data_IF_181305943138
#
_entry.id   IF_181305943138
#
_cell.length_a   1.000
_cell.length_b   1.000
_cell.length_c   1.000
_cell.angle_alpha   90.00
_cell.angle_beta   90.00
_cell.angle_gamma   90.00
#
_symmetry.space_group_name_H-M   'P 1'
#
loop_
_entity.id
_entity.type
_entity.pdbx_description
1 polymer ?
#
# COMPACT_ATOMS: atom_id res chain seq x y z
N UNK A 1 14.76 12.67 28.91
CA UNK A 1 16.01 13.32 29.42
C UNK A 1 16.52 13.66 28.01
N UNK A 2 17.11 13.17 26.61
CA UNK A 2 17.57 13.91 25.94
C UNK A 2 16.77 14.73 25.28
N UNK A 3 15.62 14.93 24.91
CA UNK A 3 14.75 15.52 24.44
C UNK A 3 14.36 16.57 25.10
N UNK A 4 14.79 16.67 26.30
CA UNK A 4 14.50 18.14 27.22
C UNK A 4 16.04 18.74 26.94
N UNK A 5 17.25 18.05 27.22
CA UNK A 5 18.49 18.70 26.81
C UNK A 5 18.35 19.39 25.34
N UNK A 6 18.05 18.95 24.40
CA UNK A 6 17.61 19.42 22.78
C UNK A 6 17.14 20.41 23.13
N UNK A 7 15.92 20.71 23.52
CA UNK A 7 15.26 21.80 23.70
C UNK A 7 15.91 22.93 24.55
N UNK A 8 16.54 22.70 25.46
CA UNK A 8 17.35 23.72 26.28
C UNK A 8 18.26 24.30 25.36
N UNK A 9 19.24 23.26 25.18
CA UNK A 9 20.40 23.43 24.01
C UNK A 9 19.71 24.75 22.51
N UNK A 10 18.34 24.10 22.35
CA UNK A 10 17.76 24.74 21.15
C UNK A 10 17.62 26.30 21.90
N UNK A 11 16.42 26.47 22.69
CA UNK A 11 16.30 27.69 23.60
C UNK A 11 17.42 28.87 23.38
N UNK A 12 18.62 27.95 24.24
CA UNK A 12 19.53 28.93 24.48
C UNK A 12 20.83 29.42 23.22
N UNK A 13 20.75 28.34 22.08
CA UNK A 13 21.09 29.25 20.74
C UNK A 13 20.64 30.42 20.35
N UNK A 14 19.37 29.52 20.05
CA UNK A 14 18.32 31.08 19.59
C UNK A 14 18.22 32.27 19.93
N UNK A 15 18.31 32.21 21.99
CA UNK A 15 19.20 33.21 22.90
C UNK A 15 19.99 33.82 22.67
N UNK A 16 21.11 33.10 22.54
CA UNK A 16 22.45 34.09 22.44
C UNK A 16 22.24 34.43 20.38
N UNK A 17 21.80 33.58 20.16
CA UNK A 17 21.84 33.72 18.23
C UNK A 17 20.97 35.33 18.64
N UNK A 18 19.27 35.64 18.76
CA UNK A 18 18.60 36.73 18.97
C UNK A 18 19.59 37.94 19.54
N UNK A 19 20.16 37.99 20.46
CA UNK A 19 20.96 39.05 21.45
C UNK A 19 21.91 39.51 20.63
N UNK A 20 22.37 38.41 20.42
CA UNK A 20 24.10 38.69 19.37
C UNK A 20 22.98 39.44 17.89
N UNK A 21 22.09 39.28 17.35
CA UNK A 21 21.64 40.26 16.13
C UNK A 21 21.53 41.50 16.17
N UNK A 22 20.42 41.19 18.01
CA UNK A 22 19.93 42.32 18.22
C UNK A 22 21.09 43.34 18.57
N UNK A 23 22.16 42.97 18.94
CA UNK A 23 23.84 43.45 19.30
C UNK A 23 24.24 44.81 18.22
N UNK A 24 23.85 43.65 16.60
CA UNK A 24 24.03 44.23 15.58
C UNK A 24 23.04 44.80 14.88
N UNK A 25 22.25 44.95 15.30
CA UNK A 25 21.09 45.98 14.82
C UNK A 25 21.43 47.55 14.96
N UNK A 26 21.32 48.20 13.63
CA UNK A 26 21.07 49.59 13.30
C UNK A 26 19.77 50.22 13.21
N UNK A 27 19.93 51.50 14.30
CA UNK A 27 18.40 51.86 14.57
C UNK A 27 18.20 52.71 13.31
N UNK A 28 19.15 53.29 12.73
CA UNK A 28 18.72 53.87 10.76
C UNK A 28 17.79 52.72 10.81
N UNK A 29 18.03 51.28 10.58
CA UNK A 29 16.79 50.90 9.79
C UNK A 29 15.62 50.60 10.13
N UNK A 30 14.96 51.07 11.29
CA UNK A 30 13.55 50.70 12.10
C UNK A 30 12.85 50.85 10.95
N UNK A 31 12.67 51.98 9.93
CA UNK A 31 11.71 51.70 8.61
C UNK A 31 11.49 50.67 7.29
N UNK A 32 12.82 49.93 7.48
CA UNK A 32 12.99 48.58 6.71
C UNK A 32 12.29 47.55 6.75
N UNK A 33 11.72 47.06 6.19
CA UNK A 33 11.20 45.52 6.60
C UNK A 33 11.88 44.61 6.41
N UNK A 34 13.55 44.64 6.09
CA UNK A 34 14.29 43.32 6.26
C UNK A 34 15.49 44.52 6.93
N UNK A 35 15.50 44.22 8.33
CA UNK A 35 17.21 45.28 8.94
C UNK A 35 17.67 44.31 8.84
N UNK A 36 18.25 43.11 8.53
CA UNK A 36 19.81 42.68 8.54
C UNK A 36 19.90 42.48 7.15
N UNK A 37 21.21 43.12 6.74
CA UNK A 37 21.55 42.34 4.80
C UNK A 37 21.61 41.44 4.52
N UNK A 38 22.22 40.22 5.43
CA UNK A 38 22.59 39.36 5.11
C UNK A 38 21.17 38.43 4.96
N UNK A 39 19.89 38.92 5.59
CA UNK A 39 18.60 38.28 5.25
C UNK A 39 18.34 38.18 3.68
N UNK A 40 18.87 39.70 2.92
CA UNK A 40 18.33 39.51 1.62
C UNK A 40 18.54 38.48 0.77
N UNK A 41 19.83 37.77 0.38
CA UNK A 41 20.25 36.87 -0.11
C UNK A 41 19.47 35.76 0.31
N UNK A 42 19.02 35.06 1.46
CA UNK A 42 18.60 33.85 2.15
C UNK A 42 17.33 34.02 1.58
N UNK A 43 16.92 35.27 1.74
CA UNK A 43 15.10 35.32 1.51
C UNK A 43 14.97 34.97 0.02
N UNK A 44 15.66 35.42 -0.94
CA UNK A 44 16.16 35.22 -2.42
C UNK A 44 16.23 33.85 -2.62
N UNK A 45 17.37 33.38 -2.04
CA UNK A 45 17.56 31.80 -2.04
C UNK A 45 16.34 30.62 -1.66
N UNK A 46 15.57 30.96 -0.78
CA UNK A 46 14.49 30.60 0.09
C UNK A 46 13.35 30.55 -1.33
N UNK A 47 13.05 31.88 -2.02
CA UNK A 47 12.13 32.11 -2.86
C UNK A 47 12.44 31.34 -3.84
N UNK A 48 13.72 31.49 -4.28
CA UNK A 48 14.72 30.44 -5.58
C UNK A 48 14.07 28.89 -5.42
N UNK A 49 14.50 28.36 -4.30
CA UNK A 49 14.61 27.08 -4.33
C UNK A 49 12.86 26.24 -4.10
N UNK A 50 12.17 26.90 -3.55
CA UNK A 50 10.39 26.90 -3.83
C UNK A 50 10.76 27.10 -5.23
N UNK A 51 11.01 28.06 -6.03
CA UNK A 51 10.60 28.39 -7.63
C UNK A 51 11.22 26.88 -8.06
N UNK A 52 12.21 26.72 -7.73
CA UNK A 52 13.23 25.29 -8.60
C UNK A 52 11.96 23.81 -8.01
N UNK A 53 11.95 23.56 -6.96
CA UNK A 53 11.33 22.92 -6.74
C UNK A 53 9.73 22.49 -7.18
N UNK A 54 8.77 23.67 -7.44
CA UNK A 54 7.54 24.19 -8.28
C UNK A 54 8.04 23.46 -9.47
N UNK A 55 8.69 24.20 -10.21
CA UNK A 55 8.71 24.00 -11.79
C UNK A 55 8.89 22.85 -12.11
N UNK A 56 10.00 22.03 -11.35
CA UNK A 56 10.54 20.68 -11.57
C UNK A 56 9.53 19.95 -11.28
N UNK A 57 8.81 20.11 -10.50
CA UNK A 57 7.38 18.75 -10.13
C UNK A 57 6.57 19.35 -10.72
N UNK A 58 6.15 20.27 -11.27
CA UNK A 58 5.72 20.41 -12.17
C UNK A 58 5.45 20.00 -13.40
N UNK A 59 6.58 20.00 -14.12
CA UNK A 59 6.83 19.26 -15.87
C UNK A 59 7.56 17.87 -15.53
N UNK A 60 7.70 17.09 -14.30
CA UNK A 60 7.29 15.71 -14.10
C UNK A 60 6.31 15.13 -14.38
N UNK A 61 5.52 15.91 -13.82
CA UNK A 61 3.81 15.63 -13.62
C UNK A 61 3.01 15.55 -15.26
N UNK A 62 3.63 16.45 -15.82
CA UNK A 62 3.30 16.60 -17.31
C UNK A 62 4.45 15.51 -18.25
N UNK A 63 4.35 14.19 -18.13
CA UNK A 63 4.88 12.99 -18.39
C UNK A 63 6.08 13.21 -19.14
N UNK A 64 6.84 13.84 -19.24
CA UNK A 64 7.90 14.40 -20.27
C UNK A 64 9.26 13.70 -19.44
N UNK A 65 9.45 12.89 -18.60
CA UNK A 65 10.47 12.21 -17.73
C UNK A 65 11.55 13.36 -17.61
N UNK A 66 12.63 12.39 -16.87
CA UNK A 66 13.33 13.46 -15.87
C UNK A 66 14.14 14.35 -16.39
N UNK A 67 14.65 14.56 -17.52
CA UNK A 67 15.20 16.12 -18.15
C UNK A 67 14.21 16.90 -18.31
N UNK A 68 12.73 16.99 -18.19
CA UNK A 68 11.89 18.39 -17.96
C UNK A 68 12.09 18.60 -16.74
N UNK A 69 12.13 17.53 -15.74
CA UNK A 69 12.10 17.72 -14.65
C UNK A 69 13.29 18.81 -14.17
N UNK A 70 14.25 18.68 -14.59
CA UNK A 70 15.81 19.25 -13.97
C UNK A 70 15.88 20.57 -15.34
N UNK A 71 15.36 20.46 -16.42
CA UNK A 71 14.65 22.00 -17.46
C UNK A 71 13.63 22.93 -15.79
N UNK A 72 12.85 22.29 -15.55
CA UNK A 72 12.10 22.72 -14.52
C UNK A 72 12.67 23.39 -13.23
N UNK A 73 13.53 22.26 -12.80
CA UNK A 73 14.40 23.31 -11.56
C UNK A 73 15.41 23.91 -12.12
N UNK A 74 16.02 23.95 -13.55
CA UNK A 74 16.91 24.98 -13.66
C UNK A 74 15.85 26.67 -14.39
N UNK A 75 15.24 26.44 -14.94
CA UNK A 75 14.13 27.50 -14.87
C UNK A 75 13.64 28.02 -13.78
N UNK A 76 12.91 27.13 -12.82
CA UNK A 76 12.02 27.66 -11.58
C UNK A 76 13.61 28.33 -10.74
N UNK A 77 14.83 27.84 -10.87
CA UNK A 77 15.73 28.61 -9.93
C UNK A 77 16.26 29.83 -10.74
N UNK A 78 15.94 30.03 -11.62
CA UNK A 78 16.24 31.45 -12.36
C UNK A 78 14.79 32.54 -12.43
N UNK A 79 14.02 31.75 -12.53
CA UNK A 79 12.91 33.37 -12.16
C UNK A 79 12.42 33.42 -11.37
N UNK A 80 12.63 32.49 -9.86
CA UNK A 80 12.02 32.84 -9.07
C UNK A 80 13.30 33.58 -7.99
N UNK A 81 14.69 33.25 -8.11
CA UNK A 81 15.57 34.07 -7.88
C UNK A 81 15.73 35.56 -8.33
N UNK A 82 15.31 35.58 -9.62
CA UNK A 82 15.30 36.87 -9.98
C UNK A 82 13.43 38.00 -9.44
N UNK A 83 12.90 36.82 -9.42
CA UNK A 83 11.40 37.12 -8.56
C UNK A 83 11.57 37.75 -7.08
N UNK A 84 12.31 36.98 -6.20
CA UNK A 84 12.66 36.95 -5.22
C UNK A 84 13.69 38.29 -4.61
N UNK A 85 14.41 38.20 -5.47
CA UNK A 85 15.59 39.62 -5.22
C UNK A 85 15.07 41.13 -5.36
N UNK A 86 14.07 40.75 -6.77
CA UNK A 86 13.36 42.09 -6.72
C UNK A 86 12.37 42.61 -6.07
N UNK A 87 11.61 41.51 -5.25
CA UNK A 87 10.76 41.62 -4.17
C UNK A 87 12.04 42.30 -2.61
N UNK A 88 12.52 41.22 -2.40
CA UNK A 88 13.41 42.04 -1.14
C UNK A 88 14.15 43.17 -1.43
N UNK A 89 14.81 43.42 -3.08
CA UNK A 89 15.64 44.65 -3.29
C UNK A 89 14.93 46.07 -3.41
N UNK A 90 13.35 45.39 -3.67
CA UNK A 90 12.43 46.06 -3.97
C UNK A 90 12.67 46.99 -4.89
N UNK A 91 13.28 46.60 -6.27
CA UNK A 91 13.95 46.99 -7.35
C UNK A 91 13.82 46.19 -8.53
N UNK A 92 13.64 46.54 -9.81
CA UNK A 92 13.84 45.54 -10.73
C UNK A 92 15.28 45.53 -11.15
N UNK A 93 16.12 46.48 -10.51
CA UNK A 93 17.50 46.91 -11.16
C UNK A 93 18.77 45.42 -10.42
N UNK A 94 18.07 44.79 -10.60
CA UNK A 94 19.21 43.35 -9.76
C UNK A 94 19.88 42.55 -10.52
N UNK A 95 20.19 42.95 -12.03
CA UNK A 95 21.31 42.65 -12.84
C UNK A 95 22.69 43.35 -12.70
N UNK A 96 23.36 43.05 -11.63
CA UNK A 96 24.66 43.42 -11.29
C UNK A 96 25.31 42.58 -10.95
N UNK A 97 26.98 42.90 -10.73
CA UNK A 97 27.76 41.59 -10.20
C UNK A 97 27.60 41.30 -8.94
N UNK A 98 26.68 41.67 -8.16
CA UNK A 98 26.42 41.29 -6.63
C UNK A 98 25.29 40.39 -6.74
N UNK A 99 24.15 40.61 -7.59
CA UNK A 99 22.66 39.89 -8.20
C UNK A 99 23.91 38.03 -8.95
N UNK A 100 24.50 38.14 -9.23
CA UNK A 100 25.25 37.17 -10.65
C UNK A 100 25.78 36.73 -9.71
N UNK A 101 26.64 36.99 -8.30
CA UNK A 101 27.34 36.63 -7.82
C UNK A 101 26.63 35.58 -6.40
N UNK A 102 25.70 36.41 -6.10
CA UNK A 102 24.70 35.82 -5.13
C UNK A 102 23.92 34.66 -6.28
N UNK A 103 23.47 34.72 -6.83
CA UNK A 103 22.78 33.48 -8.06
C UNK A 103 23.61 32.36 -8.17
N UNK A 104 25.02 32.57 -8.65
CA UNK A 104 25.93 31.51 -8.83
C UNK A 104 26.06 30.84 -7.28
N UNK A 105 26.41 31.36 -6.13
CA UNK A 105 26.49 30.32 -4.98
C UNK A 105 25.10 29.97 -4.61
N UNK A 106 24.00 30.13 -5.49
CA UNK A 106 22.62 29.67 -4.63
C UNK A 106 22.93 28.42 -5.72
N UNK A 107 22.84 28.64 -7.27
CA UNK A 107 23.16 27.13 -8.24
C UNK A 107 24.32 26.32 -7.37
N UNK A 108 25.03 26.59 -7.54
CA UNK A 108 25.98 25.76 -6.76
C UNK A 108 25.69 24.90 -5.27
N UNK A 109 24.97 25.67 -4.67
CA UNK A 109 24.11 25.37 -3.63
C UNK A 109 23.31 24.46 -3.49
N UNK A 110 22.19 24.97 -4.94
CA UNK A 110 21.35 23.66 -5.71
C UNK A 110 21.54 22.23 -6.49
N UNK A 111 23.30 22.66 -6.74
CA UNK A 111 23.34 21.95 -7.86
C UNK A 111 24.49 20.88 -6.73
N UNK A 112 24.46 20.99 -5.99
CA UNK A 112 25.11 19.87 -4.64
C UNK A 112 23.48 19.37 -3.82
N UNK A 113 23.15 20.06 -3.49
CA UNK A 113 21.79 19.31 -3.25
C UNK A 113 21.15 18.36 -3.78
N UNK A 114 20.53 18.46 -5.81
CA UNK A 114 20.28 17.67 -6.66
C UNK A 114 21.18 16.38 -6.11
N UNK A 115 22.48 16.68 -6.14
CA UNK A 115 23.41 16.01 -6.85
C UNK A 115 23.42 14.80 -5.03
N UNK A 116 23.22 15.56 -3.79
CA UNK A 116 23.56 14.37 -2.89
C UNK A 116 22.76 13.82 -2.95
N UNK A 117 21.23 13.71 -3.00
CA UNK A 117 20.17 13.14 -2.88
C UNK A 117 20.14 12.23 -4.15
N UNK A 118 20.91 12.32 -5.26
CA UNK A 118 21.16 11.42 -6.32
C UNK A 118 21.78 10.38 -6.22
N UNK A 119 23.00 11.03 -5.31
CA UNK A 119 24.14 9.89 -4.98
C UNK A 119 23.69 9.00 -3.73
N UNK A 120 22.69 9.88 -3.30
CA UNK A 120 22.35 8.93 -1.68
C UNK A 120 23.95 8.84 -0.57
N UNK A 121 24.03 9.89 -0.57
CA UNK A 121 25.21 10.54 0.36
C UNK A 121 25.01 10.29 1.75
N UNK A 122 23.65 10.10 1.94
CA UNK A 122 23.00 9.73 3.60
C UNK A 122 22.86 7.94 3.86
N UNK A 123 22.76 7.62 2.50
CA UNK A 123 22.80 6.24 2.67
C UNK A 123 21.10 6.03 2.80
N UNK A 124 20.20 6.52 2.78
CA UNK A 124 18.97 6.69 2.88
C UNK A 124 18.41 5.32 1.84
N UNK A 125 18.39 5.44 1.18
CA UNK A 125 17.92 4.74 0.06
C UNK A 125 18.16 3.41 0.45
N UNK A 126 19.63 2.80 0.94
CA UNK A 126 20.13 1.49 1.09
C UNK A 126 19.75 0.94 2.61
N UNK A 127 19.16 1.71 3.05
CA UNK A 127 19.18 1.87 4.53
C UNK A 127 18.12 0.78 5.27
N UNK A 128 18.44 0.04 6.11
CA UNK A 128 18.08 -1.55 6.93
C UNK A 128 18.35 -1.14 8.37
N UNK A 129 17.44 -1.17 9.32
CA UNK A 129 18.22 -0.84 10.73
C UNK A 129 18.38 -2.76 11.20
N UNK A 130 19.96 -2.88 11.98
CA UNK A 130 19.80 -4.15 12.62
C UNK A 130 18.83 -4.46 13.32
N UNK A 131 18.56 -6.14 13.39
CA UNK A 131 17.17 -6.16 14.64
C UNK A 131 17.67 -6.27 15.69
N UNK A 132 18.45 -6.32 16.05
CA UNK A 132 18.76 -6.49 17.93
C UNK A 132 18.51 -4.58 18.29
N UNK A 133 18.77 -3.70 17.33
CA UNK A 133 18.52 -2.38 17.60
C UNK A 133 17.09 -2.23 17.46
N UNK A 134 15.91 -2.98 16.74
CA UNK A 134 14.61 -2.49 16.83
C UNK A 134 13.69 -2.70 18.21
N UNK A 135 13.05 -2.16 19.07
CA UNK A 135 12.26 -2.70 19.96
C UNK A 135 10.97 -3.51 19.21
N UNK A 136 10.23 -2.72 18.53
CA UNK A 136 8.75 -3.37 17.70
C UNK A 136 8.87 -3.17 15.73
N UNK A 137 8.75 -4.06 15.11
CA UNK A 137 8.56 -3.90 13.73
C UNK A 137 7.16 -3.79 13.20
N UNK A 138 6.88 -3.37 12.44
CA UNK A 138 5.48 -3.59 12.00
C UNK A 138 5.19 -3.75 10.60
N UNK A 139 4.29 -4.03 9.69
CA UNK A 139 4.15 -4.07 8.31
C UNK A 139 2.96 -3.65 7.77
N UNK A 140 2.85 -3.11 6.93
CA UNK A 140 1.69 -3.34 6.47
C UNK A 140 1.77 -4.30 4.62
N UNK A 141 0.32 -4.83 4.73
CA UNK A 141 0.59 -5.76 3.34
C UNK A 141 -1.01 -6.02 2.97
N UNK A 142 -2.04 -5.27 1.93
CA UNK A 142 -2.77 -4.88 1.78
C UNK A 142 -3.78 -6.29 1.11
N UNK A 143 -3.22 -7.69 1.81
CA UNK A 143 -3.66 -9.01 1.24
C UNK A 143 -4.46 -9.48 2.39
N UNK A 144 -4.70 -9.02 3.54
CA UNK A 144 -5.10 -9.51 4.36
C UNK A 144 -6.55 -10.23 4.20
N UNK A 145 -6.62 -11.17 4.29
CA UNK A 145 -8.31 -11.92 4.13
C UNK A 145 -9.22 -11.24 4.75
N UNK A 146 -8.81 -10.67 6.13
CA UNK A 146 -9.55 -10.20 7.32
C UNK A 146 -9.43 -8.92 6.78
N UNK A 147 -10.92 -8.12 6.46
CA UNK A 147 -10.48 -6.40 6.48
C UNK A 147 -11.85 -6.19 7.62
N UNK A 148 -11.97 -4.88 8.38
CA UNK A 148 -11.97 -4.44 9.55
C UNK A 148 -12.42 -2.95 9.21
N UNK A 149 -13.60 -3.04 9.50
CA UNK A 149 -14.25 -1.13 9.42
C UNK A 149 -14.38 -0.62 10.41
N UNK A 150 -13.11 -0.56 11.21
CA UNK A 150 -13.10 0.29 12.64
C UNK A 150 -11.21 -0.27 13.11
N UNK A 151 -11.16 0.85 13.40
CA UNK A 151 -9.75 0.96 14.07
C UNK A 151 -9.69 -0.02 14.71
N UNK A 152 -8.70 -0.88 14.88
CA UNK A 152 -7.84 -0.79 15.95
C UNK A 152 -7.84 -2.75 16.08
N UNK A 153 -6.51 -3.32 14.70
CA UNK A 153 -5.86 -4.62 15.31
C UNK A 153 -4.70 -3.18 16.32
N UNK A 154 -4.69 -3.00 17.30
CA UNK A 154 -3.03 -2.35 17.89
C UNK A 154 -2.33 -3.46 18.12
N UNK A 155 -2.10 -4.03 18.05
CA UNK A 155 -0.54 -4.87 18.12
C UNK A 155 -0.31 -5.57 17.06
N UNK A 156 -0.36 -5.45 15.82
CA UNK A 156 0.48 -6.34 14.84
C UNK A 156 1.68 -5.85 14.82
N UNK A 157 2.65 -5.37 15.86
CA UNK A 157 3.20 -5.10 15.74
C UNK A 157 4.39 -6.49 16.37
N UNK A 158 6.05 -7.10 15.88
CA UNK A 158 6.24 -8.07 15.67
C UNK A 158 7.38 -7.52 17.14
N UNK A 159 7.83 -8.12 17.86
CA UNK A 159 8.26 -8.16 19.19
C UNK A 159 9.24 -9.53 19.19
N UNK A 160 9.29 -10.84 18.64
CA UNK A 160 9.80 -11.78 18.32
C UNK A 160 11.20 -11.16 17.33
N UNK A 161 12.05 -11.27 18.03
CA UNK A 161 13.14 -11.26 17.42
C UNK A 161 13.64 -12.47 16.22
N UNK A 162 13.08 -12.77 16.24
CA UNK A 162 13.23 -13.78 14.86
C UNK A 162 12.42 -12.79 13.66
N UNK A 163 11.34 -12.51 14.04
CA UNK A 163 10.28 -11.95 13.32
C UNK A 163 10.43 -10.88 12.65
N UNK A 164 11.32 -10.12 13.59
CA UNK A 164 12.07 -8.65 13.20
C UNK A 164 13.17 -8.79 12.66
N UNK A 165 14.11 -9.90 12.75
CA UNK A 165 15.21 -10.82 11.69
C UNK A 165 14.40 -11.07 9.83
N UNK A 166 13.67 -11.70 10.04
CA UNK A 166 12.68 -11.89 9.11
C UNK A 166 12.39 -10.68 8.22
N UNK A 167 11.90 -10.10 8.95
CA UNK A 167 11.36 -8.84 7.90
C UNK A 167 12.49 -7.71 7.82
N UNK A 168 13.67 -7.68 8.80
CA UNK A 168 14.77 -6.93 8.16
C UNK A 168 15.74 -7.24 7.16
N UNK A 169 15.36 -9.07 6.85
CA UNK A 169 16.07 -9.84 5.91
C UNK A 169 15.11 -9.53 4.68
N UNK A 170 13.79 -9.23 4.25
CA UNK A 170 12.81 -8.99 3.26
C UNK A 170 13.17 -7.19 2.95
N UNK A 171 13.38 -6.46 3.74
CA UNK A 171 13.52 -5.49 3.77
C UNK A 171 15.08 -5.23 2.56
N UNK A 172 16.13 -6.00 3.47
CA UNK A 172 17.50 -6.21 2.88
C UNK A 172 17.33 -6.96 1.22
N UNK A 173 16.32 -8.09 1.05
CA UNK A 173 16.02 -8.52 -0.33
C UNK A 173 15.89 -6.88 -1.29
N UNK A 174 14.66 -6.70 -1.12
CA UNK A 174 13.76 -5.05 -1.68
C UNK A 174 14.86 -4.54 -2.20
N UNK A 175 16.30 -3.96 -1.27
CA UNK A 175 17.12 -2.91 -1.02
C UNK A 175 18.00 -3.38 -2.19
N UNK A 176 18.39 -4.50 -2.10
CA UNK A 176 19.44 -5.37 -2.88
C UNK A 176 19.12 -5.04 -4.72
N UNK A 177 17.74 -5.50 -4.91
CA UNK A 177 17.43 -5.49 -5.64
C UNK A 177 16.69 -4.21 -6.59
N UNK A 178 17.19 -3.13 -5.91
CA UNK A 178 16.69 -1.76 -6.33
C UNK A 178 16.02 -1.64 -7.41
N UNK A 179 17.17 -1.99 -8.68
CA UNK A 179 17.51 -1.76 -10.08
C UNK A 179 15.75 -2.25 -10.27
N UNK A 180 15.44 -3.56 -9.93
CA UNK A 180 14.22 -4.23 -10.76
C UNK A 180 12.71 -3.42 -10.05
N UNK A 181 12.97 -3.38 -8.51
CA UNK A 181 11.76 -2.47 -7.75
C UNK A 181 11.62 -0.41 -8.73
N UNK A 182 12.92 -0.27 -8.89
CA UNK A 182 13.10 1.40 -10.04
C UNK A 182 12.16 0.59 -11.24
N UNK A 183 12.41 -0.38 -11.75
CA UNK A 183 12.04 -0.48 -13.03
C UNK A 183 10.54 -0.54 -13.47
N UNK A 184 10.16 -0.53 -14.42
CA UNK A 184 8.87 -1.07 -15.12
C UNK A 184 8.25 -2.01 -14.48
N UNK A 185 7.41 -2.11 -13.60
CA UNK A 185 6.07 -2.96 -13.30
C UNK A 185 5.13 -2.48 -13.61
N UNK A 186 4.90 -1.94 -14.67
CA UNK A 186 3.83 -1.62 -15.20
C UNK A 186 3.10 -2.90 -16.12
N UNK A 187 2.14 -3.59 -16.13
CA UNK A 187 1.61 -4.68 -16.44
C UNK A 187 1.24 -6.12 -15.18
N UNK A 188 1.96 -5.45 -14.21
CA UNK A 188 2.40 -6.97 -12.83
C UNK A 188 1.49 -6.11 -12.17
N UNK A 189 0.57 -7.48 -11.42
CA UNK A 189 0.17 -7.23 -10.05
C UNK A 189 1.59 -6.98 -9.16
N UNK A 190 1.03 -5.85 -8.17
CA UNK A 190 1.93 -5.47 -7.39
C UNK A 190 0.70 -5.14 -6.27
N UNK A 191 1.57 -5.19 -4.79
CA UNK A 191 0.89 -4.84 -3.72
C UNK A 191 1.82 -3.92 -2.94
N UNK A 192 1.30 -2.65 -2.25
CA UNK A 192 2.15 -1.87 -1.22
C UNK A 192 2.67 -2.15 -0.10
N UNK A 193 3.76 -2.53 0.01
CA UNK A 193 4.38 -2.78 1.34
C UNK A 193 4.54 -1.49 2.20
N UNK A 194 4.06 -1.13 3.31
CA UNK A 194 4.67 -0.49 4.35
C UNK A 194 6.04 -1.18 5.12
N UNK A 195 7.14 -0.66 5.72
CA UNK A 195 7.57 -1.48 6.63
C UNK A 195 8.11 -0.29 7.70
N UNK A 196 7.57 -0.65 9.02
CA UNK A 196 7.78 0.56 9.91
C UNK A 196 8.96 -0.44 11.20
N UNK A 197 10.04 0.51 11.90
CA UNK A 197 10.38 -0.12 12.70
C UNK A 197 10.73 0.98 13.97
N UNK A 198 10.05 0.89 14.86
CA UNK A 198 10.91 1.52 16.02
C UNK A 198 11.81 1.02 16.29
N UNK A 199 13.08 2.13 16.74
CA UNK A 199 14.30 1.99 17.41
C UNK A 199 14.03 2.48 19.04
N UNK A 200 15.17 0.99 19.11
CA UNK A 200 15.37 1.79 20.97
C UNK A 200 16.22 2.95 21.31
N UNK A 201 17.05 3.75 20.47
CA UNK A 201 17.58 4.66 20.70
C UNK A 201 17.35 5.91 19.68
N UNK A 202 17.21 5.62 18.48
CA UNK A 202 16.87 6.71 17.36
C UNK A 202 15.18 6.58 17.05
N UNK A 203 14.67 7.83 15.68
CA UNK A 203 13.61 8.14 15.49
C UNK A 203 13.09 7.07 14.46
N UNK A 204 11.96 6.55 15.03
CA UNK A 204 10.72 5.70 14.08
C UNK A 204 11.89 5.56 12.64
N UNK A 205 11.85 4.46 11.67
CA UNK A 205 11.97 4.65 10.50
C UNK A 205 10.76 3.76 9.53
N UNK A 206 10.50 4.47 8.67
CA UNK A 206 9.01 4.15 8.19
C UNK A 206 9.39 4.20 6.56
N UNK A 207 9.44 3.23 5.68
CA UNK A 207 9.37 2.79 4.55
C UNK A 207 8.60 1.95 3.68
N UNK A 208 8.28 2.95 2.31
CA UNK A 208 7.07 1.86 1.37
C UNK A 208 7.90 1.64 0.41
N UNK A 209 7.53 0.50 -0.01
CA UNK A 209 7.62 0.06 -1.67
C UNK A 209 6.48 -1.08 -2.21
N UNK A 210 6.75 -0.92 -3.51
CA UNK A 210 6.02 -1.26 -4.95
C UNK A 210 6.36 -2.48 -4.52
N UNK A 211 5.83 -3.99 -4.58
CA UNK A 211 6.77 -5.20 -4.61
C UNK A 211 5.19 -6.43 -5.84
N UNK A 212 5.88 -7.16 -6.96
CA UNK A 212 4.89 -7.97 -7.46
C UNK A 212 4.61 -9.07 -7.23
N UNK A 213 4.12 -9.96 -7.13
CA UNK A 213 3.18 -10.76 -6.98
C UNK A 213 4.27 -11.96 -6.41
N UNK A 214 5.01 -12.28 -7.59
CA UNK A 214 5.80 -13.05 -6.76
C UNK A 214 6.80 -12.95 -6.29
N UNK A 215 7.53 -11.58 -6.34
CA UNK A 215 8.61 -11.27 -5.44
C UNK A 215 8.06 -11.37 -4.08
N UNK A 216 7.09 -11.23 -3.50
CA UNK A 216 6.73 -11.63 -2.19
C UNK A 216 5.67 -13.01 -1.73
N UNK A 217 5.56 -13.51 -2.60
CA UNK A 217 4.81 -15.02 -2.59
C UNK A 217 5.62 -16.08 -2.37
N UNK A 218 7.04 -15.54 -3.24
CA UNK A 218 8.46 -16.97 -3.04
C UNK A 218 8.82 -16.08 -1.66
N UNK A 219 8.82 -15.33 -0.91
CA UNK A 219 9.54 -14.66 -0.30
C UNK A 219 9.66 -15.80 1.42
N UNK A 220 10.68 -16.36 1.66
CA UNK A 220 10.50 -17.31 2.83
C UNK A 220 10.43 -16.84 4.09
N UNK A 221 11.70 -15.41 3.95
CA UNK A 221 11.16 -14.06 5.07
C UNK A 221 9.78 -13.97 5.38
N UNK A 222 8.99 -13.65 4.11
CA UNK A 222 7.73 -13.35 4.72
C UNK A 222 6.54 -14.77 5.04
N UNK A 223 7.36 -15.33 4.92
CA UNK A 223 7.12 -16.84 5.24
C UNK A 223 7.07 -17.47 6.73
N UNK A 224 8.31 -16.99 7.13
CA UNK A 224 8.88 -16.76 8.41
C UNK A 224 7.75 -15.99 9.33
N UNK A 225 7.37 -15.16 8.77
CA UNK A 225 6.64 -14.13 9.73
C UNK A 225 4.87 -14.36 9.80
N UNK A 226 4.31 -14.65 8.69
CA UNK A 226 2.89 -15.46 8.95
C UNK A 226 2.96 -16.28 9.61
N UNK A 227 3.31 -17.52 9.13
CA UNK A 227 3.62 -18.54 9.95
C UNK A 227 3.89 -18.61 11.28
N UNK A 228 4.51 -17.66 11.99
CA UNK A 228 5.32 -17.15 13.39
C UNK A 228 3.77 -17.47 13.94
N UNK A 229 3.69 -17.95 15.08
CA UNK A 229 2.65 -17.77 16.53
C UNK A 229 2.44 -15.98 16.73
N UNK A 230 3.55 -15.82 16.94
CA UNK A 230 3.34 -13.80 17.11
C UNK A 230 2.23 -13.12 15.99
N UNK A 231 2.58 -13.22 14.82
CA UNK A 231 1.42 -13.09 13.90
C UNK A 231 0.55 -13.58 13.83
N UNK A 232 0.06 -15.07 13.87
CA UNK A 232 -0.92 -15.63 13.56
C UNK A 232 -2.07 -15.17 15.13
N UNK A 233 -1.80 -15.39 16.00
CA UNK A 233 -2.02 -15.18 17.52
C UNK A 233 -2.79 -13.71 17.40
N UNK A 234 -1.75 -12.59 17.13
CA UNK A 234 -2.23 -11.53 16.66
C UNK A 234 -3.19 -11.33 16.16
N UNK A 235 -3.67 -11.97 15.47
CA UNK A 235 -5.20 -11.87 13.93
C UNK A 235 -5.90 -12.78 14.22
N UNK A 236 -6.00 -13.50 15.07
CA UNK A 236 -6.67 -14.46 15.72
C UNK A 236 -8.13 -14.22 15.94
N UNK A 237 -9.65 -14.67 15.19
CA UNK A 237 -10.34 -14.39 15.25
C UNK A 237 -11.35 -13.93 16.94
N UNK A 238 -10.15 -14.68 17.72
CA UNK A 238 -10.66 -14.52 19.79
C UNK A 238 -10.12 -13.24 20.15
N UNK A 239 -9.39 -12.43 19.07
CA UNK A 239 -8.59 -11.26 19.70
C UNK A 239 -9.30 -10.28 20.80
N UNK A 240 -8.60 -9.69 21.82
CA UNK A 240 -9.08 -8.70 23.23
C UNK A 240 -10.25 -8.12 22.59
N UNK A 241 -10.35 -7.58 21.44
CA UNK A 241 -11.23 -6.45 21.18
C UNK A 241 -12.44 -6.85 21.01
N UNK A 242 -12.74 -8.15 20.78
CA UNK A 242 -14.49 -9.09 20.30
C UNK A 242 -14.87 -9.40 21.72
N UNK A 243 -15.77 -8.69 22.28
CA UNK A 243 -16.65 -9.18 23.54
C UNK A 243 -17.26 -10.29 23.25
N UNK A 244 -17.98 -10.89 21.75
CA UNK A 244 -18.58 -11.48 21.38
C UNK A 244 -19.06 -11.25 19.99
N UNK A 245 -19.47 -12.42 18.77
CA UNK A 245 -19.89 -12.39 17.72
C UNK A 245 -21.49 -12.62 18.14
N UNK A 246 -22.14 -11.86 17.55
CA UNK A 246 -23.54 -11.89 17.76
C UNK A 246 -24.63 -12.14 16.42
N UNK A 247 -23.81 -12.00 15.31
CA UNK A 247 -24.41 -12.41 13.58
C UNK A 247 -23.21 -12.73 12.89
N UNK A 248 -23.54 -13.71 12.13
CA UNK A 248 -22.74 -14.48 11.08
C UNK A 248 -23.33 -14.10 9.43
N UNK A 249 -23.19 -13.81 8.56
CA UNK A 249 -23.52 -13.55 6.85
C UNK A 249 -22.96 -14.38 6.39
N UNK A 250 -23.06 -15.58 5.42
CA UNK A 250 -22.09 -16.37 4.70
C UNK A 250 -22.82 -16.00 3.22
N UNK A 251 -22.34 -15.38 2.27
CA UNK A 251 -22.47 -15.01 1.02
C UNK A 251 -21.13 -15.97 0.28
N UNK A 252 -22.66 -16.39 -0.63
CA UNK A 252 -21.75 -17.37 -2.25
C UNK A 252 -20.73 -16.20 -3.10
N UNK A 253 -19.29 -16.18 -2.94
CA UNK A 253 -18.93 -15.58 -3.51
C UNK A 253 -18.79 -15.61 -5.41
N UNK A 254 -19.37 -16.90 -5.81
CA UNK A 254 -19.79 -16.85 -6.94
C UNK A 254 -20.93 -15.96 -7.84
N UNK A 255 -21.86 -15.38 -6.63
CA UNK A 255 -22.92 -14.16 -7.03
C UNK A 255 -21.83 -12.92 -7.04
N UNK A 256 -20.87 -13.01 -7.84
CA UNK A 256 -20.43 -11.93 -7.99
C UNK A 256 -21.72 -10.96 -9.13
N UNK A 257 -22.28 -9.81 -8.83
CA UNK A 257 -22.17 -8.59 -9.28
C UNK A 257 -23.86 -9.23 -10.24
N UNK A 258 -24.75 -8.53 -9.30
CA UNK A 258 -26.31 -7.91 -9.52
C UNK A 258 -25.96 -6.09 -9.56
N UNK A 259 -25.22 -6.21 -10.66
CA UNK A 259 -25.42 -4.97 -10.89
C UNK A 259 -24.35 -3.88 -10.38
N UNK A 260 -23.99 -2.44 -11.20
CA UNK A 260 -23.81 -1.32 -10.18
C UNK A 260 -24.04 -0.59 -9.23
N UNK A 261 -26.09 -1.24 -8.33
CA UNK A 261 -26.50 -1.02 -7.62
C UNK A 261 -26.17 -1.44 -6.16
N UNK A 262 -25.23 -2.76 -6.19
CA UNK A 262 -24.73 -2.96 -4.65
C UNK A 262 -25.71 -3.40 -3.91
N UNK A 263 -26.42 -4.22 -3.72
CA UNK A 263 -27.10 -4.99 -3.34
C UNK A 263 -27.07 -6.42 -3.24
N UNK A 264 -26.18 -7.30 -2.01
CA UNK A 264 -26.11 -8.52 -2.03
C UNK A 264 -27.60 -8.76 -1.62
N UNK A 265 -28.00 -9.82 -2.75
CA UNK A 265 -29.14 -10.45 -1.81
C UNK A 265 -28.65 -11.61 -1.12
N UNK A 266 -28.84 -11.45 0.08
CA UNK A 266 -28.56 -12.03 1.34
C UNK A 266 -29.64 -13.55 0.72
N UNK A 267 -28.69 -14.25 0.37
CA UNK A 267 -29.36 -15.90 -0.12
C UNK A 267 -29.80 -16.43 0.97
N UNK A 268 -29.47 -16.23 2.24
CA UNK A 268 -29.34 -16.83 4.08
C UNK A 268 -29.80 -15.70 4.52
N UNK A 269 -30.88 -16.07 5.46
CA UNK A 269 -30.98 -15.83 7.40
C UNK A 269 -29.39 -15.67 7.81
N UNK A 270 -29.05 -14.41 8.53
CA UNK A 270 -27.81 -14.50 9.16
C UNK A 270 -27.73 -15.66 10.58
N UNK A 271 -26.66 -16.35 10.53
CA UNK A 271 -26.55 -17.49 11.56
C UNK A 271 -26.55 -16.22 13.33
N UNK A 272 -27.23 -16.62 14.22
CA UNK A 272 -27.61 -15.80 15.25
C UNK A 272 -28.11 -16.19 16.21
N UNK A 273 -27.87 -18.14 15.76
CA UNK A 273 -28.25 -19.00 17.35
C UNK A 273 -26.91 -18.72 18.31
N UNK A 274 -26.08 -18.78 18.71
CA UNK A 274 -25.00 -18.60 19.39
C UNK A 274 -24.05 -19.64 19.92
N UNK A 275 -24.60 -20.79 19.92
CA UNK A 275 -23.96 -22.54 19.71
C UNK A 275 -23.57 -22.44 18.82
N UNK A 276 -24.41 -22.17 17.60
CA UNK A 276 -24.26 -22.36 16.32
C UNK A 276 -22.88 -21.26 15.67
N UNK A 277 -22.62 -19.99 15.97
CA UNK A 277 -21.98 -19.13 15.67
C UNK A 277 -20.49 -19.51 16.97
N UNK A 278 -20.49 -19.83 18.18
CA UNK A 278 -19.55 -20.35 18.32
C UNK A 278 -18.77 -21.58 17.92
N UNK A 279 -19.49 -22.67 17.18
CA UNK A 279 -18.76 -23.83 16.90
C UNK A 279 -18.44 -23.41 15.36
N UNK A 280 -19.07 -22.45 14.63
CA UNK A 280 -18.25 -21.73 13.08
C UNK A 280 -16.72 -21.04 13.72
N UNK A 281 -16.90 -20.67 14.80
CA UNK A 281 -16.29 -19.52 14.85
C UNK A 281 -14.55 -20.90 15.30
N UNK A 282 -14.85 -21.75 15.78
CA UNK A 282 -14.00 -22.53 16.39
C UNK A 282 -13.16 -23.17 15.28
N UNK A 283 -13.92 -23.25 14.38
CA UNK A 283 -14.29 -23.80 12.56
C UNK A 283 -12.93 -23.13 12.06
N UNK A 284 -13.24 -21.73 11.96
CA UNK A 284 -12.60 -20.89 11.52
C UNK A 284 -11.47 -20.45 12.17
N UNK A 285 -11.16 -20.44 13.33
CA UNK A 285 -9.82 -20.12 14.01
C UNK A 285 -9.01 -21.71 13.78
N UNK A 286 -9.74 -22.72 13.51
CA UNK A 286 -8.57 -24.26 13.53
C UNK A 286 -8.20 -23.65 12.16
N UNK A 287 -8.89 -23.29 10.77
CA UNK A 287 -8.68 -23.58 9.69
C UNK A 287 -7.08 -22.36 9.69
N UNK A 288 -8.10 -20.84 9.94
CA UNK A 288 -7.05 -19.96 9.80
C UNK A 288 -5.50 -20.31 10.45
N UNK A 289 -5.38 -21.06 11.83
CA UNK A 289 -4.22 -21.25 12.33
C UNK A 289 -3.22 -22.51 11.43
N UNK A 290 -3.73 -22.96 11.02
CA UNK A 290 -3.38 -24.44 9.96
C UNK A 290 -3.02 -23.51 8.80
N UNK A 291 -3.07 -22.56 8.46
CA UNK A 291 -3.07 -22.02 7.09
C UNK A 291 -1.18 -21.62 6.55
N UNK A 292 -1.21 -21.87 5.53
CA UNK A 292 -0.17 -22.02 5.28
C UNK A 292 0.16 -20.24 4.59
N UNK A 293 1.71 -19.98 4.35
CA UNK A 293 2.22 -18.70 3.29
C UNK A 293 1.39 -18.67 2.58
N UNK A 294 1.69 -19.99 1.52
CA UNK A 294 1.29 -19.85 -0.01
C UNK A 294 -0.14 -19.93 0.11
N UNK A 295 -1.14 -20.09 0.89
CA UNK A 295 -2.43 -20.10 0.80
C UNK A 295 -3.25 -19.04 1.13
N UNK A 296 -2.11 -18.45 2.26
CA UNK A 296 -2.54 -16.85 2.29
C UNK A 296 -2.35 -16.14 1.39
N UNK A 297 -1.69 -15.70 0.49
CA UNK A 297 -1.16 -15.40 -0.54
C UNK A 297 -1.69 -15.80 -1.98
N UNK A 298 -2.32 -16.58 -2.13
CA UNK A 298 -2.68 -17.60 -3.20
C UNK A 298 -3.75 -16.66 -3.99
N UNK A 299 -3.51 -16.65 -5.46
CA UNK A 299 -4.59 -15.83 -6.22
C UNK A 299 -6.46 -16.76 -6.61
N UNK A 300 -5.78 -17.82 -6.15
CA UNK A 300 -7.08 -18.86 -5.79
C UNK A 300 -8.11 -17.79 -5.39
N UNK A 301 -9.90 -17.97 -5.95
CA UNK A 301 -10.96 -17.54 -5.52
C UNK A 301 -11.59 -17.54 -4.62
N UNK A 302 -11.83 -17.15 -3.90
CA UNK A 302 -12.49 -17.46 -2.66
C UNK A 302 -13.27 -18.51 -2.78
N UNK A 303 -14.39 -19.11 -2.24
CA UNK A 303 -15.60 -20.24 -2.13
C UNK A 303 -16.53 -19.38 -1.28
N UNK A 304 -16.41 -19.01 -0.66
CA UNK A 304 -17.31 -18.08 0.10
C UNK A 304 -16.90 -16.85 0.68
N UNK A 305 -17.90 -15.28 1.19
CA UNK A 305 -17.15 -15.06 1.45
C UNK A 305 -18.14 -14.33 3.53
N UNK A 306 -17.40 -14.45 4.47
CA UNK A 306 -18.02 -14.42 6.00
C UNK A 306 -17.92 -12.89 6.69
N UNK A 307 -19.46 -12.40 6.46
CA UNK A 307 -19.66 -11.13 7.25
C UNK A 307 -19.61 -11.53 9.23
N UNK A 308 -18.82 -11.31 9.91
CA UNK A 308 -18.94 -11.48 11.40
C UNK A 308 -19.18 -10.08 12.14
N UNK A 309 -20.30 -10.17 12.37
CA UNK A 309 -20.51 -8.36 13.03
C UNK A 309 -20.55 -9.32 14.76
N UNK A 310 -19.98 -8.30 15.76
CA UNK A 310 -20.08 -8.72 17.34
C UNK A 310 -19.74 -6.99 18.01
N UNK A 311 -19.70 -7.29 18.95
CA UNK A 311 -19.91 -6.70 20.05
C UNK A 311 -18.23 -6.18 20.74
N UNK A 312 -18.06 -5.01 20.38
CA UNK A 312 -16.68 -4.63 21.26
C UNK A 312 -16.57 -4.79 22.62
N UNK A 313 -15.46 -5.10 23.33
CA UNK A 313 -14.82 -5.28 24.48
C UNK A 313 -15.40 -3.88 25.22
N UNK A 314 -15.28 -3.94 26.28
CA UNK A 314 -15.94 -3.17 26.79
C UNK A 314 -14.73 -1.81 27.51
N UNK A 315 -13.57 -1.80 26.97
CA UNK A 315 -12.41 -1.68 27.21
C UNK A 315 -11.96 -0.61 26.10
N UNK A 316 -12.44 -1.10 24.50
CA UNK A 316 -12.01 -0.33 23.58
C UNK A 316 -12.82 0.76 23.14
N UNK A 317 -12.11 2.33 22.96
CA UNK A 317 -12.71 3.54 23.05
C UNK A 317 -13.20 3.74 21.38
N UNK A 318 -14.42 3.66 21.54
CA UNK A 318 -15.45 3.86 20.37
C UNK A 318 -15.06 5.57 20.01
N UNK A 319 -13.83 6.27 19.23
CA UNK A 319 -13.94 7.85 19.57
C UNK A 319 -14.24 8.07 18.32
N UNK A 320 -15.20 7.17 17.14
CA UNK A 320 -15.59 7.82 15.51
C UNK A 320 -16.42 6.76 15.10
N UNK A 321 -16.59 5.59 15.75
CA UNK A 321 -17.71 4.75 15.33
C UNK A 321 -18.79 5.23 15.42
N UNK A 322 -19.79 5.25 14.56
CA UNK A 322 -21.54 5.43 14.15
C UNK A 322 -22.12 4.44 14.54
N UNK A 323 -21.48 3.23 14.65
CA UNK A 323 -22.51 1.90 15.05
C UNK A 323 -21.89 1.39 16.43
N UNK A 324 -22.91 0.74 17.31
CA UNK A 324 -22.33 0.04 18.72
C UNK A 324 -21.25 -1.20 18.27
N UNK A 325 -22.01 -1.90 17.43
CA UNK A 325 -21.18 -2.73 16.63
C UNK A 325 -20.14 -3.29 15.53
N UNK A 326 -18.89 -3.89 15.88
CA UNK A 326 -18.15 -3.88 15.17
C UNK A 326 -18.02 -4.94 13.65
N UNK A 327 -17.91 -5.20 12.87
CA UNK A 327 -17.94 -6.02 11.74
C UNK A 327 -16.33 -6.38 11.03
N UNK A 328 -16.26 -7.64 10.76
CA UNK A 328 -14.88 -8.37 10.23
C UNK A 328 -15.22 -8.72 9.28
N UNK A 329 -15.17 -8.61 7.58
CA UNK A 329 -15.14 -9.44 6.11
C UNK A 329 -13.95 -10.05 5.83
N UNK A 330 -14.15 -11.41 6.00
CA UNK A 330 -13.20 -13.00 5.79
C UNK A 330 -14.05 -13.40 4.46
N UNK A 331 -12.82 -13.58 3.49
CA UNK A 331 -12.55 -14.43 2.32
C UNK A 331 -12.09 -15.75 2.55
N UNK A 332 -13.45 -17.28 2.30
CA UNK A 332 -12.83 -17.80 2.72
C UNK A 332 -12.20 -18.32 1.47
N UNK A 333 -10.66 -19.12 1.79
CA UNK A 333 -10.21 -19.65 0.51
C UNK A 333 -10.54 -21.46 0.92
N UNK A 334 -10.38 -22.31 -0.64
CA UNK A 334 -11.05 -23.61 -0.23
C UNK A 334 -9.70 -24.55 0.61
N UNK A 335 -8.44 -23.67 1.05
CA UNK A 335 -7.97 -24.93 2.37
C UNK A 335 -8.60 -24.57 3.73
N UNK A 336 -9.69 -23.58 3.40
CA UNK A 336 -10.99 -23.71 4.67
C UNK A 336 -11.87 -25.07 5.18
N UNK A 337 -10.95 -25.86 4.85
CA UNK A 337 -11.92 -27.20 4.93
C UNK A 337 -12.54 -27.72 5.57
N UNK A 338 -12.14 -27.39 6.60
CA UNK A 338 -13.13 -27.84 8.35
C UNK A 338 -14.44 -26.74 8.04
N UNK A 339 -14.45 -25.33 8.05
CA UNK A 339 -15.15 -25.00 7.65
C UNK A 339 -16.48 -24.53 6.72
N UNK A 340 -15.84 -25.09 5.80
CA UNK A 340 -15.96 -24.97 4.22
C UNK A 340 -17.46 -26.69 4.20
N UNK A 341 -17.00 -27.33 5.02
CA UNK A 341 -17.86 -28.73 4.61
C UNK A 341 -18.60 -28.22 6.03
N UNK A 342 -18.50 -28.08 6.80
CA UNK A 342 -19.87 -27.47 7.95
C UNK A 342 -20.74 -27.16 7.47
N UNK A 343 -20.56 -25.93 6.53
CA UNK A 343 -21.07 -24.72 5.79
C UNK A 343 -21.83 -25.77 4.91
N UNK A 344 -21.27 -26.06 3.93
CA UNK A 344 -22.27 -27.15 2.67
C UNK A 344 -22.89 -28.37 3.39
N UNK A 345 -22.62 -28.78 4.62
CA UNK A 345 -23.68 -29.67 5.46
C UNK A 345 -24.86 -29.20 5.96
N UNK A 346 -24.85 -27.49 6.13
CA UNK A 346 -25.43 -27.07 6.77
C UNK A 346 -26.60 -26.16 5.05
N UNK A 347 -26.23 -26.32 4.41
CA UNK A 347 -26.69 -25.35 3.24
C UNK A 347 -26.09 -23.78 2.83
N UNK A 348 -25.16 -23.69 3.91
CA UNK A 348 -25.05 -22.37 3.56
C UNK A 348 -24.36 -21.77 2.44
N UNK A 349 -23.15 -22.64 1.61
CA UNK A 349 -22.36 -22.45 0.74
C UNK A 349 -22.48 -23.71 -0.20
N UNK A 350 -22.15 -23.25 -1.26
CA UNK A 350 -22.12 -24.66 -2.28
C UNK A 350 -21.11 -24.30 -3.62
N UNK A 351 -20.33 -25.04 -3.67
CA UNK A 351 -19.41 -24.80 -4.40
C UNK A 351 -19.37 -24.93 -5.50
N UNK A 352 -19.12 -24.33 -6.49
CA UNK A 352 -18.44 -24.43 -8.13
C UNK A 352 -18.46 -25.59 -8.49
N UNK A 353 -18.97 -27.14 -9.18
CA UNK A 353 -18.77 -27.67 -9.90
C UNK A 353 -18.53 -27.37 -11.54
N UNK A 354 -17.98 -28.26 -12.12
CA UNK A 354 -18.16 -28.43 -13.70
C UNK A 354 -19.58 -28.63 -14.55
N UNK A 355 -20.24 -29.78 -13.25
CA UNK A 355 -21.45 -29.87 -13.64
C UNK A 355 -22.54 -28.59 -14.00
N UNK A 356 -22.39 -27.82 -13.40
CA UNK A 356 -23.02 -26.81 -12.95
C UNK A 356 -22.84 -25.63 -14.16
N UNK A 357 -21.73 -25.78 -14.12
CA UNK A 357 -20.57 -24.75 -15.46
C UNK A 357 -21.24 -24.95 -16.77
N UNK A 358 -21.97 -23.97 -17.71
CA UNK A 358 -22.57 -24.44 -18.64
C UNK A 358 -21.16 -24.63 -19.64
N UNK A 359 -20.64 -23.17 -19.69
CA UNK A 359 -20.02 -22.99 -20.64
C UNK A 359 -18.77 -21.83 -20.14
N UNK A 360 -17.01 -22.10 -20.26
CA UNK A 360 -16.29 -21.18 -20.10
C UNK A 360 -15.97 -19.94 -21.43
N UNK A 361 -15.63 -19.01 -21.43
CA UNK A 361 -15.54 -17.87 -22.00
C UNK A 361 -13.98 -17.40 -21.75
N UNK A 362 -13.02 -18.06 -22.89
CA UNK A 362 -11.75 -17.15 -22.98
C UNK A 362 -11.14 -16.29 -23.98
N UNK A 363 -10.76 -15.25 -23.09
CA UNK A 363 -10.59 -13.81 -24.04
C UNK A 363 -8.77 -13.81 -23.98
N UNK A 364 -8.44 -13.02 -24.87
CA UNK A 364 -7.12 -12.80 -24.96
C UNK A 364 -6.47 -11.76 -23.74
N UNK A 365 -5.74 -11.88 -23.71
CA UNK A 365 -5.14 -10.99 -22.49
C UNK A 365 -5.29 -9.37 -23.10
N UNK A 366 -5.49 -8.30 -21.64
CA UNK A 366 -5.91 -7.38 -22.09
C UNK A 366 -4.77 -6.39 -22.21
N UNK A 367 -4.30 -5.57 -23.56
CA UNK A 367 -3.41 -4.79 -23.79
C UNK A 367 -3.95 -3.33 -23.83
N UNK A 368 -3.48 -3.37 -21.96
CA UNK A 368 -3.94 -1.94 -21.39
C UNK A 368 -3.19 -0.91 -21.53
N UNK A 369 -3.21 0.21 -22.37
CA UNK A 369 -2.69 1.47 -22.77
C UNK A 369 -2.57 2.06 -21.52
N UNK A 370 -1.72 1.73 -20.91
CA UNK A 370 -1.37 2.56 -19.31
C UNK A 370 -0.97 4.08 -19.46
N UNK A 371 -0.61 4.69 -20.94
CA UNK A 371 -0.11 5.94 -20.85
C UNK A 371 -1.71 6.96 -21.17
N UNK A 372 -3.02 6.69 -21.45
CA UNK A 372 -3.79 7.47 -22.30
C UNK A 372 -4.93 6.99 -20.68
N UNK A 373 -4.41 7.97 -19.89
CA UNK A 373 -5.44 8.45 -18.19
C UNK A 373 -6.92 8.73 -19.08
N UNK A 374 -7.24 9.17 -19.80
CA UNK A 374 -8.51 9.38 -20.49
C UNK A 374 -9.12 8.25 -20.96
N UNK A 375 -8.81 7.41 -21.59
CA UNK A 375 -9.49 6.01 -22.08
C UNK A 375 -9.14 4.58 -21.69
N UNK A 376 -9.45 4.23 -20.75
CA UNK A 376 -9.50 3.28 -19.93
C UNK A 376 -10.77 2.61 -21.06
N UNK A 377 -10.93 2.60 -21.91
CA UNK A 377 -12.03 1.79 -22.87
C UNK A 377 -10.76 0.58 -23.80
N UNK A 378 -10.80 -0.58 -22.53
CA UNK A 378 -10.21 -1.86 -23.01
C UNK A 378 -11.11 -2.11 -24.85
N UNK A 379 -9.85 -2.53 -25.67
CA UNK A 379 -10.03 -3.33 -26.85
C UNK A 379 -10.13 -4.20 -26.47
N UNK A 380 -11.29 -5.21 -26.25
CA UNK A 380 -12.00 -6.23 -25.76
C UNK A 380 -12.12 -6.67 -27.09
N UNK A 381 -11.95 -7.73 -27.85
CA UNK A 381 -12.47 -7.90 -29.30
C UNK A 381 -13.83 -8.44 -28.86
N UNK A 382 -14.76 -7.83 -29.37
CA UNK A 382 -16.09 -8.49 -28.95
C UNK A 382 -16.75 -10.15 -29.46
N UNK A 383 -15.62 -11.03 -29.45
CA UNK A 383 -15.53 -12.11 -29.05
C UNK A 383 -14.75 -12.81 -28.39
N UNK A 384 -14.98 -14.14 -28.05
CA UNK A 384 -14.08 -15.11 -26.66
C UNK A 384 -13.36 -16.17 -28.01
N UNK A 385 -12.36 -16.05 -27.80
CA UNK A 385 -10.93 -16.52 -28.43
C UNK A 385 -11.25 -17.78 -28.24
N UNK A 386 -11.55 -18.49 -27.06
CA UNK A 386 -12.09 -20.12 -27.31
C UNK A 386 -13.35 -19.98 -26.40
N UNK A 387 -14.36 -21.03 -26.93
CA UNK A 387 -15.47 -21.42 -25.61
C UNK A 387 -15.47 -22.96 -25.28
N UNK A 388 -15.37 -23.03 -24.09
CA UNK A 388 -15.30 -24.52 -23.59
C UNK A 388 -16.44 -25.25 -23.17
N UNK A 389 -17.04 -26.12 -23.43
CA UNK A 389 -18.09 -26.37 -23.13
C UNK A 389 -18.07 -28.48 -22.54
N UNK A 390 -17.00 -28.88 -23.18
CA UNK A 390 -16.87 -30.13 -22.39
C UNK A 390 -16.37 -29.93 -21.16
N UNK A 391 -17.11 -30.95 -20.80
CA UNK A 391 -16.48 -31.15 -18.82
C UNK A 391 -15.57 -31.63 -17.91
N UNK A 392 -14.19 -32.10 -18.84
CA UNK A 392 -13.32 -32.50 -18.76
C UNK A 392 -12.51 -30.94 -18.46
N UNK A 393 -12.31 -30.48 -19.52
CA UNK A 393 -11.69 -29.59 -19.76
C UNK A 393 -12.58 -27.75 -18.97
N UNK A 394 -13.76 -27.58 -18.59
CA UNK A 394 -14.66 -26.94 -17.36
C UNK A 394 -13.39 -27.34 -16.21
N UNK A 395 -13.54 -28.53 -15.99
CA UNK A 395 -12.80 -28.74 -14.44
C UNK A 395 -11.41 -28.64 -14.24
N UNK A 396 -10.38 -28.82 -15.41
CA UNK A 396 -9.34 -28.44 -15.43
C UNK A 396 -9.01 -26.46 -15.48
N UNK A 397 -10.13 -26.02 -15.77
CA UNK A 397 -9.63 -24.88 -15.87
C UNK A 397 -10.39 -24.07 -14.56
N UNK A 398 -11.32 -25.01 -13.65
CA UNK A 398 -11.63 -24.75 -12.40
C UNK A 398 -10.69 -25.06 -11.38
N UNK A 399 -9.94 -25.84 -11.52
CA UNK A 399 -8.59 -26.29 -11.00
C UNK A 399 -7.61 -25.13 -10.92
N UNK A 400 -7.22 -24.92 -11.99
CA UNK A 400 -5.95 -23.76 -12.73
C UNK A 400 -6.55 -21.90 -12.75
N UNK A 401 -7.87 -21.77 -12.40
CA UNK A 401 -7.68 -20.55 -12.42
C UNK A 401 -7.63 -19.46 -11.06
N UNK A 402 -7.53 -17.99 -10.95
CA UNK A 402 -7.10 -17.18 -10.20
C UNK A 402 -8.13 -16.63 -10.52
N UNK A 403 -8.47 -15.76 -8.95
CA UNK A 403 -9.61 -14.18 -9.00
C UNK A 403 -8.70 -13.10 -9.84
N UNK A 404 -7.37 -12.95 -9.71
CA UNK A 404 -6.84 -11.79 -10.45
C UNK A 404 -5.49 -12.10 -11.30
N UNK A 405 -4.67 -11.59 -11.89
CA UNK A 405 -3.90 -11.67 -12.85
C UNK A 405 -2.55 -11.77 -11.83
N UNK A 406 -1.37 -12.28 -12.46
CA UNK A 406 -0.29 -12.28 -11.87
C UNK A 406 0.49 -10.73 -12.96
N UNK A 407 0.37 -10.96 -14.24
CA UNK A 407 0.60 -9.92 -15.44
C UNK A 407 -0.45 -9.89 -16.29
N UNK A 408 -0.56 -8.66 -16.37
CA UNK A 408 -1.94 -8.08 -17.33
C UNK A 408 -1.90 -7.97 -18.46
N UNK A 409 -0.70 -8.03 -19.06
CA UNK A 409 -0.14 -8.04 -20.69
C UNK A 409 -0.99 -9.44 -21.22
N UNK A 410 -0.23 -10.42 -20.52
CA UNK A 410 -0.16 -12.28 -20.76
C UNK A 410 -1.39 -12.65 -20.22
N UNK A 411 -1.63 -12.65 -19.10
CA UNK A 411 -3.22 -13.52 -18.27
C UNK A 411 -4.15 -13.57 -19.48
N UNK A 412 -4.98 -14.62 -19.29
CA UNK A 412 -6.27 -14.59 -20.28
C UNK A 412 -7.19 -14.42 -19.27
N UNK A 413 -8.01 -13.74 -20.02
CA UNK A 413 -9.34 -13.37 -18.94
C UNK A 413 -10.54 -14.35 -19.08
N UNK A 414 -11.05 -15.13 -17.80
CA UNK A 414 -12.08 -16.01 -18.36
C UNK A 414 -13.29 -15.34 -17.59
N UNK A 415 -14.71 -16.21 -18.79
CA UNK A 415 -15.87 -15.63 -17.78
C UNK A 415 -16.51 -17.15 -17.86
N UNK A 416 -16.70 -17.44 -16.21
CA UNK A 416 -17.93 -18.87 -16.75
C UNK A 416 -18.56 -18.75 -16.21
N UNK A 417 -19.80 -19.36 -17.33
CA UNK A 417 -21.50 -19.39 -17.32
C UNK A 417 -21.81 -20.29 -16.72
N UNK A 418 -22.93 -20.25 -15.38
CA UNK A 418 -23.38 -21.62 -14.82
C UNK A 418 -24.90 -21.01 -14.44
N UNK A 419 -25.40 -22.26 -13.65
CA UNK A 419 -26.94 -22.24 -13.32
C UNK A 419 -28.01 -22.01 -14.97
N UNK A 420 -27.44 -22.04 -15.68
CA UNK A 420 -29.00 -21.51 -16.84
C UNK A 420 -28.50 -20.09 -16.88
N UNK A 421 -27.54 -19.73 -17.05
CA UNK A 421 -27.59 -18.00 -17.23
C UNK A 421 -27.42 -16.99 -16.01
N UNK A 422 -27.95 -17.68 -15.01
CA UNK A 422 -28.32 -17.07 -13.58
C UNK A 422 -27.17 -16.62 -12.70
N UNK A 423 -25.79 -17.07 -13.10
CA UNK A 423 -24.97 -17.06 -12.46
C UNK A 423 -23.42 -16.93 -13.77
N UNK A 424 -22.50 -15.58 -13.05
CA UNK A 424 -21.55 -15.86 -13.81
C UNK A 424 -19.95 -15.75 -12.99
N UNK A 425 -19.42 -15.82 -13.36
CA UNK A 425 -17.92 -16.05 -12.33
C UNK A 425 -16.46 -15.85 -13.20
N UNK A 426 -15.81 -14.52 -12.52
CA UNK A 426 -14.58 -13.66 -13.79
C UNK A 426 -13.42 -14.22 -13.01
N UNK A 427 -12.16 -14.10 -13.75
CA UNK A 427 -11.00 -15.14 -13.25
C UNK A 427 -10.09 -15.00 -14.38
N UNK A 428 -9.08 -15.33 -13.93
CA UNK A 428 -7.46 -15.53 -15.07
C UNK A 428 -7.24 -16.51 -15.20
N UNK A 429 -6.07 -16.90 -16.23
CA UNK A 429 -5.26 -18.03 -16.43
C UNK A 429 -3.80 -17.41 -16.59
N UNK A 430 -3.28 -17.71 -15.59
CA UNK A 430 -2.16 -16.45 -14.90
C UNK A 430 -0.87 -18.08 -15.82
N UNK A 431 -1.07 -19.20 -16.39
CA UNK A 431 -0.20 -20.32 -16.53
C UNK A 431 0.09 -20.68 -18.22
N UNK A 432 -0.95 -19.96 -18.87
CA UNK A 432 -1.68 -20.08 -20.66
C UNK A 432 -2.40 -21.01 -20.56
N UNK A 433 -2.30 -21.58 -21.54
CA UNK A 433 -3.88 -22.79 -21.79
C UNK A 433 -2.89 -24.26 -22.06
N UNK A 434 -1.85 -24.45 -21.74
CA UNK A 434 -1.30 -25.61 -21.73
C UNK A 434 -2.19 -26.68 -21.00
N UNK A 435 -2.31 -26.61 -20.46
CA UNK A 435 -3.28 -27.40 -19.62
C UNK A 435 -4.40 -28.10 -19.75
N UNK A 436 -5.15 -27.55 -21.16
CA UNK A 436 -6.36 -28.12 -21.83
C UNK A 436 -5.85 -29.22 -22.86
N UNK A 437 -4.90 -29.53 -23.11
CA UNK A 437 -4.24 -30.25 -24.13
C UNK A 437 -4.52 -31.77 -23.56
#
# INVERSE_FOLDING_TARGET
AHEVLFYFGTIALMTVAGAWLYSRRKLERATDALTFEFVKPVISYVVAFLGMTMLGFYFQVMGQGDRYMYAGFVAGSLIFFIIGTMVVEKSPRIFNRKGLRNFLIYSAAAVLFVTSLRLDLTGFENRVPEAESVEWAEFYFPVDRLSYDGKYIEDGNLHDPENIAALASFHRSIVSDKQYFKGELAGLKTSMFRLTYQSTSRFPMSRQYRIDYESYRDSPDLKTIFESAEYKESRSFFHSSVEKYVEVYVHSDHVRDRGFNGEYADINEPISDQKTIDELMALLEKDYQAMTYEELVSLKPSVASIELQFDYAKDVHQDWASSSRGYQYFRLPASFANTLAWLEERGYVETLTADRVQWIEINQPKQIDYDDKEKMTAVVGDRPMLKITDKDQIQKVLDHYDGEPIDYDTAYEIIIVYDNEQGYAHGYLNDGLDFLN
#
